data_IF_548314275356
#
_entry.id   IF_548314275356
#
_cell.length_a   1.000
_cell.length_b   1.000
_cell.length_c   1.000
_cell.angle_alpha   90.00
_cell.angle_beta   90.00
_cell.angle_gamma   90.00
#
_symmetry.space_group_name_H-M   'P 1'
#
loop_
_entity.id
_entity.type
_entity.pdbx_description
1 polymer ?
#
# COMPACT_ATOMS: atom_id res chain seq x y z
N UNK A 1 28.25 -52.95 -70.48
CA UNK A 1 28.11 -53.53 -68.87
C UNK A 1 28.29 -51.46 -68.21
N UNK A 2 27.27 -50.99 -68.02
CA UNK A 2 27.37 -49.64 -67.58
C UNK A 2 26.38 -50.10 -65.95
N UNK A 3 26.97 -49.47 -64.95
CA UNK A 3 26.30 -49.28 -63.64
C UNK A 3 25.79 -47.93 -63.62
N UNK A 4 24.53 -47.91 -63.56
CA UNK A 4 24.04 -46.69 -63.19
C UNK A 4 23.94 -46.34 -61.67
N UNK A 5 24.34 -45.46 -60.86
CA UNK A 5 24.64 -45.19 -59.83
C UNK A 5 23.66 -44.10 -59.72
N UNK A 6 22.36 -44.35 -58.45
CA UNK A 6 21.53 -43.52 -57.87
C UNK A 6 21.52 -42.74 -57.37
N UNK A 7 21.92 -41.62 -56.85
CA UNK A 7 21.79 -40.67 -55.75
C UNK A 7 20.65 -39.97 -55.36
N UNK A 8 20.38 -40.75 -53.82
CA UNK A 8 19.20 -40.51 -53.44
C UNK A 8 19.87 -39.40 -52.66
N UNK A 9 18.93 -38.06 -53.16
CA UNK A 9 18.97 -36.39 -52.44
C UNK A 9 18.23 -36.57 -50.82
N UNK A 10 18.56 -37.09 -49.93
CA UNK A 10 18.04 -36.27 -48.15
C UNK A 10 17.57 -35.33 -48.73
N UNK A 11 16.05 -34.49 -48.36
CA UNK A 11 15.78 -33.72 -48.35
C UNK A 11 15.70 -32.61 -46.63
N UNK A 12 16.38 -32.83 -45.82
CA UNK A 12 16.51 -32.62 -44.66
C UNK A 12 15.23 -31.13 -44.47
N UNK A 13 14.25 -30.92 -43.99
CA UNK A 13 13.25 -30.08 -43.94
C UNK A 13 13.12 -29.83 -42.34
N UNK A 14 14.13 -28.63 -42.07
CA UNK A 14 14.60 -27.93 -41.06
C UNK A 14 13.05 -27.04 -40.34
N UNK A 15 12.34 -27.92 -39.38
CA UNK A 15 10.97 -26.86 -39.05
C UNK A 15 11.39 -26.03 -38.06
N UNK A 16 11.58 -24.85 -38.55
CA UNK A 16 12.21 -24.12 -37.19
C UNK A 16 10.61 -23.72 -36.86
N UNK A 17 9.96 -24.46 -35.72
CA UNK A 17 9.22 -24.21 -34.98
C UNK A 17 9.43 -22.63 -33.52
N UNK A 18 9.08 -21.79 -34.71
CA UNK A 18 9.44 -20.22 -33.53
C UNK A 18 7.88 -20.06 -33.00
N UNK A 19 8.51 -20.51 -31.75
CA UNK A 19 7.71 -20.10 -30.25
C UNK A 19 7.51 -18.87 -30.33
N UNK A 20 5.83 -18.00 -30.94
CA UNK A 20 5.09 -17.19 -30.13
C UNK A 20 5.21 -17.42 -28.98
N UNK A 21 6.13 -16.74 -27.95
CA UNK A 21 6.19 -16.07 -26.94
C UNK A 21 4.53 -14.69 -26.80
N UNK A 22 3.56 -14.98 -27.18
CA UNK A 22 2.48 -14.06 -26.56
C UNK A 22 2.41 -13.28 -25.44
N UNK A 23 3.89 -12.10 -24.92
CA UNK A 23 3.20 -11.30 -24.57
C UNK A 23 2.13 -10.80 -23.84
N UNK A 24 1.42 -11.52 -22.87
CA UNK A 24 0.52 -11.57 -22.08
C UNK A 24 0.23 -9.95 -22.01
N UNK A 25 -0.80 -9.00 -21.80
CA UNK A 25 -0.24 -7.72 -22.08
C UNK A 25 -1.05 -7.66 -20.15
N UNK A 26 -0.21 -6.57 -19.84
CA UNK A 26 -0.48 -6.30 -18.25
C UNK A 26 -1.71 -5.48 -18.15
N UNK A 27 -2.60 -6.17 -17.77
CA UNK A 27 -3.77 -4.86 -17.91
C UNK A 27 -3.75 -3.84 -17.09
N UNK A 28 -3.51 -2.79 -17.40
CA UNK A 28 -3.46 -1.59 -16.60
C UNK A 28 -4.70 -1.29 -16.29
N UNK A 29 -4.75 -1.43 -14.68
CA UNK A 29 -6.08 -1.23 -14.27
C UNK A 29 -6.58 0.51 -14.61
N UNK A 30 -8.16 0.60 -14.99
CA UNK A 30 -8.50 2.20 -15.44
C UNK A 30 -8.67 2.56 -13.88
N UNK A 31 -8.94 3.87 -13.28
CA UNK A 31 -9.33 4.77 -12.55
C UNK A 31 -10.38 3.96 -12.24
N UNK A 32 -11.45 3.47 -12.83
CA UNK A 32 -13.00 2.94 -12.48
C UNK A 32 -13.12 2.57 -12.22
N UNK A 33 -12.05 1.44 -12.84
CA UNK A 33 -12.09 -0.27 -12.04
C UNK A 33 -11.45 -0.25 -10.94
N UNK A 34 -10.53 0.37 -10.09
CA UNK A 34 -9.70 0.56 -8.81
C UNK A 34 -10.71 1.40 -8.35
N UNK A 35 -11.82 2.26 -8.53
CA UNK A 35 -12.61 2.47 -6.92
C UNK A 35 -14.21 2.08 -7.44
N UNK A 36 -14.20 0.78 -7.95
CA UNK A 36 -15.32 -0.35 -7.88
C UNK A 36 -14.86 -0.91 -7.21
N UNK A 37 -13.49 -1.17 -7.23
CA UNK A 37 -12.66 -2.73 -6.65
C UNK A 37 -12.70 -1.92 -5.18
N UNK A 38 -12.30 -1.45 -4.97
CA UNK A 38 -11.93 -0.95 -3.45
C UNK A 38 -13.42 -0.25 -2.70
N UNK A 39 -14.03 0.26 -3.39
CA UNK A 39 -15.41 -0.17 -2.98
C UNK A 39 -16.39 -1.03 -2.63
N UNK A 40 -15.62 -2.37 -2.59
CA UNK A 40 -16.26 -3.49 -2.51
C UNK A 40 -15.06 -4.32 -0.91
N UNK A 41 -14.48 -3.55 -0.84
CA UNK A 41 -13.33 -3.63 0.52
C UNK A 41 -13.90 -3.42 1.40
N UNK A 42 -14.86 -4.18 2.75
CA UNK A 42 -15.50 -4.50 3.51
C UNK A 42 -14.58 -4.18 4.62
N UNK A 43 -13.21 -4.85 4.81
CA UNK A 43 -12.04 -5.27 5.35
C UNK A 43 -11.02 -5.22 4.91
N UNK A 44 -10.17 -5.17 5.69
CA UNK A 44 -8.47 -5.48 5.46
C UNK A 44 -7.99 -5.60 6.68
N UNK A 45 -6.93 -6.92 6.48
CA UNK A 45 -5.73 -7.41 7.64
C UNK A 45 -4.88 -7.78 6.86
N UNK A 46 -3.76 -6.82 7.20
CA UNK A 46 -2.30 -6.94 6.66
C UNK A 46 -1.37 -7.04 8.08
N UNK A 47 0.13 -7.48 7.30
CA UNK A 47 1.21 -6.90 8.33
C UNK A 47 1.88 -5.78 7.55
N UNK A 48 2.77 -5.22 8.48
CA UNK A 48 3.34 -3.89 7.61
C UNK A 48 4.88 -3.97 8.40
N UNK A 49 5.80 -3.94 6.66
CA UNK A 49 7.57 -3.15 7.59
C UNK A 49 7.19 -1.59 7.02
N UNK A 50 7.64 -0.84 7.94
CA UNK A 50 8.00 0.73 7.57
C UNK A 50 9.43 0.79 7.64
N UNK A 51 10.13 1.62 6.83
CA UNK A 51 11.24 2.24 6.78
C UNK A 51 10.98 3.37 7.00
N UNK A 52 11.67 4.60 7.53
CA UNK A 52 11.79 6.01 8.02
C UNK A 52 13.17 6.40 7.85
N UNK A 53 13.68 7.06 6.72
CA UNK A 53 14.40 7.65 6.45
C UNK A 53 14.44 9.41 7.33
N UNK A 54 15.56 9.84 8.13
CA UNK A 54 15.71 11.14 8.23
C UNK A 54 17.24 11.64 7.96
N UNK A 55 17.02 12.93 7.31
CA UNK A 55 18.08 13.30 7.26
C UNK A 55 19.44 13.30 7.83
N UNK A 56 19.04 13.37 9.63
CA UNK A 56 20.33 13.11 10.41
C UNK A 56 20.59 11.95 11.00
N UNK A 57 20.02 10.74 10.70
CA UNK A 57 20.33 9.36 10.49
C UNK A 57 21.03 8.62 9.63
N UNK A 58 21.92 7.88 9.79
CA UNK A 58 22.90 7.02 8.45
C UNK A 58 21.91 6.10 8.06
N UNK A 59 21.32 4.83 9.12
CA UNK A 59 20.56 4.35 8.76
C UNK A 59 18.82 4.37 9.13
N UNK A 60 18.19 3.70 8.22
CA UNK A 60 16.34 4.04 8.45
C UNK A 60 16.06 3.24 9.45
N UNK A 61 15.22 4.09 10.13
CA UNK A 61 14.58 3.28 11.59
C UNK A 61 13.39 2.30 10.80
N UNK A 62 14.10 1.17 11.32
CA UNK A 62 12.96 0.12 11.03
C UNK A 62 11.80 0.20 12.01
N UNK A 63 10.50 -0.47 11.35
CA UNK A 63 9.20 -0.60 12.41
C UNK A 63 8.62 -1.65 11.71
N UNK A 64 7.76 -2.94 12.29
CA UNK A 64 7.03 -3.53 11.63
C UNK A 64 5.68 -3.30 13.04
N UNK A 65 4.38 -4.33 12.12
CA UNK A 65 3.25 -4.57 13.03
C UNK A 65 2.17 -5.12 12.01
N UNK A 66 1.12 -4.83 12.42
CA UNK A 66 -0.05 -5.03 12.00
C UNK A 66 -0.97 -3.92 11.81
N UNK A 67 -1.98 -4.40 10.74
CA UNK A 67 -2.71 -2.80 10.01
C UNK A 67 -4.32 -3.49 9.95
N UNK A 68 -5.26 -3.00 10.59
CA UNK A 68 -7.02 -3.82 10.20
C UNK A 68 -7.80 -2.73 10.62
N UNK A 69 -8.39 -2.77 9.29
CA UNK A 69 -9.32 -1.65 8.90
C UNK A 69 -10.65 -2.07 8.50
N UNK A 70 -11.75 -1.74 8.87
CA UNK A 70 -13.68 -1.88 8.27
C UNK A 70 -13.90 -0.68 7.90
N UNK A 71 -14.49 -1.05 6.79
CA UNK A 71 -15.66 0.20 5.96
C UNK A 71 -16.27 0.86 6.81
N UNK A 72 -16.76 0.44 8.16
CA UNK A 72 -17.82 1.36 8.95
C UNK A 72 -16.68 2.47 9.90
N UNK A 73 -15.78 2.61 9.69
CA UNK A 73 -15.06 3.61 9.83
C UNK A 73 -14.08 3.01 11.00
N UNK A 74 -13.56 2.09 11.34
CA UNK A 74 -12.59 1.44 12.39
C UNK A 74 -11.33 1.14 11.45
N UNK A 75 -10.00 1.52 12.26
CA UNK A 75 -9.09 1.32 11.87
C UNK A 75 -8.19 0.53 13.03
N UNK A 76 -7.38 -0.38 13.28
CA UNK A 76 -6.29 -0.17 14.38
C UNK A 76 -4.75 -0.52 13.46
N UNK A 77 -4.07 0.77 13.93
CA UNK A 77 -2.63 0.48 13.71
C UNK A 77 -1.75 0.48 14.59
N UNK A 78 -0.97 -0.91 14.59
CA UNK A 78 -0.16 -1.40 15.84
C UNK A 78 1.53 -1.90 15.46
N UNK A 79 1.98 -0.88 15.61
CA UNK A 79 3.36 -1.27 15.55
C UNK A 79 4.05 -2.25 16.63
N UNK A 80 4.60 -3.46 16.42
CA UNK A 80 4.57 -4.29 17.38
C UNK A 80 6.47 -4.15 17.28
N UNK A 81 7.37 -3.57 16.93
CA UNK A 81 9.00 -3.33 17.16
C UNK A 81 9.24 -2.07 16.19
N UNK A 82 10.48 -1.45 16.65
CA UNK A 82 10.62 -1.86 18.10
C UNK A 82 10.15 -1.42 18.87
N UNK A 83 9.40 -0.08 19.11
CA UNK A 83 8.28 0.39 20.01
C UNK A 83 7.00 0.07 19.93
N UNK A 84 6.45 -0.42 20.85
CA UNK A 84 5.02 -1.57 20.95
C UNK A 84 4.21 0.13 21.09
N UNK A 85 3.17 0.11 19.85
CA UNK A 85 2.19 1.47 19.96
C UNK A 85 1.24 0.79 18.99
N UNK A 86 -0.09 1.79 19.56
CA UNK A 86 -1.34 1.28 18.69
C UNK A 86 -2.07 2.35 18.36
N UNK A 87 -2.59 2.98 17.50
CA UNK A 87 -3.45 3.22 17.08
C UNK A 87 -4.73 3.18 17.03
N UNK A 88 -6.01 3.39 17.46
CA UNK A 88 -7.22 3.38 17.43
C UNK A 88 -8.36 4.36 16.63
N UNK A 89 -8.82 4.30 15.77
CA UNK A 89 -9.69 4.84 15.11
C UNK A 89 -11.02 4.11 14.99
N UNK A 90 -12.15 4.89 15.31
CA UNK A 90 -13.37 4.28 15.34
C UNK A 90 -14.64 5.53 15.01
N UNK A 91 -14.88 5.83 13.81
CA UNK A 91 -15.34 6.85 13.50
C UNK A 91 -14.44 8.62 13.33
N UNK A 92 -14.90 9.50 13.58
CA UNK A 92 -13.37 10.38 13.70
C UNK A 92 -13.22 10.29 15.47
N UNK A 93 -13.19 10.18 16.41
CA UNK A 93 -12.73 9.22 17.44
C UNK A 93 -10.94 8.34 17.01
N UNK A 94 -9.91 9.53 17.23
CA UNK A 94 -9.11 8.54 17.08
C UNK A 94 -8.11 8.88 18.40
N UNK A 95 -7.46 7.59 19.05
CA UNK A 95 -6.99 7.86 20.02
C UNK A 95 -5.31 6.86 19.44
N UNK A 96 -4.32 7.50 20.38
CA UNK A 96 -3.06 6.64 20.24
C UNK A 96 -2.65 6.44 21.61
N UNK A 97 -1.72 5.09 21.56
CA UNK A 97 -1.64 4.21 22.54
C UNK A 97 -0.26 3.92 22.46
N UNK A 98 1.00 4.01 23.61
CA UNK A 98 1.98 3.62 24.14
C UNK A 98 2.20 2.54 25.01
N UNK A 99 3.15 1.57 24.83
CA UNK A 99 3.34 0.83 25.81
C UNK A 99 4.83 0.71 26.40
N UNK A 100 4.69 1.58 28.13
CA UNK A 100 5.58 1.13 28.80
C UNK A 100 5.87 0.97 29.88
N UNK A 101 6.90 0.75 30.54
CA UNK A 101 6.46 0.45 32.40
C UNK A 101 5.50 -0.65 32.98
N UNK A 102 5.42 -1.54 31.60
CA UNK A 102 4.10 -2.95 31.39
C UNK A 102 2.78 -2.68 31.46
N UNK A 103 2.10 -1.07 30.59
CA UNK A 103 0.82 -0.78 30.73
C UNK A 103 0.76 0.18 29.42
N UNK A 104 -0.24 0.11 28.78
CA UNK A 104 -0.73 0.91 27.68
C UNK A 104 -1.35 2.21 28.38
N UNK A 105 -0.28 3.64 27.67
CA UNK A 105 -0.70 4.77 28.40
C UNK A 105 -1.22 5.46 26.65
N UNK A 106 -2.20 6.18 27.15
CA UNK A 106 -2.69 6.94 25.88
C UNK A 106 -2.08 8.15 25.95
N UNK A 107 -1.78 8.53 24.57
CA UNK A 107 -0.61 10.10 23.93
C UNK A 107 -1.37 10.55 23.69
N UNK A 108 -1.29 11.99 24.42
CA UNK A 108 -2.27 13.41 24.07
C UNK A 108 -1.14 14.71 24.00
N UNK A 109 -0.56 14.44 23.18
CA UNK A 109 0.45 15.53 22.75
C UNK A 109 0.16 15.85 21.09
N UNK A 110 0.23 17.03 20.82
CA UNK A 110 0.22 17.85 19.59
C UNK A 110 1.03 17.65 18.73
N UNK A 111 2.15 16.72 18.62
CA UNK A 111 2.48 15.51 17.96
C UNK A 111 1.53 14.24 16.68
N UNK A 112 0.79 14.31 17.69
CA UNK A 112 0.09 13.40 17.75
C UNK A 112 -1.22 13.75 16.05
N UNK A 113 -1.65 15.22 16.38
CA UNK A 113 -2.59 15.84 15.49
C UNK A 113 -2.24 15.61 14.00
N UNK A 114 -0.67 15.60 13.29
CA UNK A 114 -0.17 15.30 11.93
C UNK A 114 -0.69 13.36 11.58
N UNK A 115 -0.45 12.79 13.04
CA UNK A 115 -0.62 11.62 12.39
C UNK A 115 -1.96 11.45 12.32
N UNK A 116 -2.75 12.15 13.20
CA UNK A 116 -4.50 11.91 13.07
C UNK A 116 -4.66 12.05 11.70
N UNK A 117 -4.47 13.17 11.01
CA UNK A 117 -4.92 13.73 9.81
C UNK A 117 -4.39 12.94 8.55
N UNK A 118 -2.93 12.07 8.65
CA UNK A 118 -2.64 10.99 7.70
C UNK A 118 -3.74 9.95 7.75
N UNK A 119 -4.14 9.52 9.22
CA UNK A 119 -4.67 8.31 9.20
C UNK A 119 -6.22 8.30 9.25
N UNK A 120 -6.53 9.49 9.16
CA UNK A 120 -8.22 9.96 9.00
C UNK A 120 -8.22 9.97 7.41
N UNK A 121 -6.98 10.36 6.71
CA UNK A 121 -7.33 10.26 5.35
C UNK A 121 -6.93 8.67 4.64
N UNK A 122 -6.13 7.93 5.30
CA UNK A 122 -5.68 6.29 4.87
C UNK A 122 -7.26 6.07 4.54
N UNK A 123 -8.12 6.14 6.16
CA UNK A 123 -9.27 5.72 5.73
C UNK A 123 -10.25 5.51 4.19
N UNK A 124 -9.94 6.74 4.36
CA UNK A 124 -10.84 7.33 2.44
C UNK A 124 -10.13 6.42 1.46
N UNK A 125 -8.33 6.38 1.60
CA UNK A 125 -8.10 5.53 0.49
C UNK A 125 -8.53 3.68 0.30
N UNK A 126 -8.49 3.37 1.56
CA UNK A 126 -8.52 1.93 1.80
C UNK A 126 -10.43 2.21 0.95
N UNK A 127 -10.90 2.69 0.80
CA UNK A 127 -12.04 3.32 0.14
C UNK A 127 -12.40 3.59 -1.39
N UNK A 128 -10.99 3.92 -1.86
CA UNK A 128 -11.28 4.44 -2.89
C UNK A 128 -11.62 6.06 -3.11
N UNK A 129 -11.85 6.16 -2.07
CA UNK A 129 -12.09 8.14 -1.95
C UNK A 129 -11.66 8.98 -2.43
N UNK A 130 -10.33 8.62 -2.93
CA UNK A 130 -9.28 10.10 -2.80
C UNK A 130 -9.49 11.69 -3.38
N UNK A 131 -10.59 11.57 -3.98
CA UNK A 131 -11.36 12.28 -4.76
C UNK A 131 -11.50 13.36 -3.40
N UNK A 132 -12.68 12.50 -2.16
CA UNK A 132 -13.12 13.06 -1.06
C UNK A 132 -12.06 14.13 -0.12
N UNK A 133 -10.82 13.72 -0.08
CA UNK A 133 -9.69 14.38 0.47
C UNK A 133 -9.94 16.27 0.68
N UNK A 134 -9.77 16.56 1.68
CA UNK A 134 -9.63 17.99 2.08
C UNK A 134 -8.60 18.76 1.72
N UNK A 135 -7.38 17.73 2.19
CA UNK A 135 -6.17 17.97 2.62
C UNK A 135 -5.29 17.57 1.45
N UNK A 136 -5.19 16.83 0.46
CA UNK A 136 -4.80 16.44 -0.79
C UNK A 136 -5.71 16.64 -1.89
N UNK A 137 -5.06 16.81 -3.30
CA UNK A 137 -5.34 16.74 -4.37
C UNK A 137 -4.75 15.31 -4.91
N UNK A 138 -5.68 14.75 -6.01
CA UNK A 138 -5.01 13.20 -6.29
C UNK A 138 -4.86 13.19 -7.64
N UNK A 139 -3.87 12.45 -8.17
CA UNK A 139 -3.70 12.10 -9.44
C UNK A 139 -3.15 10.26 -9.67
N UNK A 140 -4.21 10.01 -11.06
CA UNK A 140 -3.67 8.70 -11.25
C UNK A 140 -2.94 8.65 -12.16
N UNK A 141 -1.32 7.71 -12.11
CA UNK A 141 -0.65 6.93 -12.87
C UNK A 141 -0.97 5.59 -12.91
N UNK A 142 -1.98 5.07 -14.49
CA UNK A 142 -2.07 3.76 -14.60
C UNK A 142 -0.82 2.98 -14.90
N UNK A 143 -0.66 1.54 -14.95
CA UNK A 143 0.51 0.92 -15.14
C UNK A 143 0.66 -0.34 -14.35
N UNK A 144 1.63 -1.51 -14.65
CA UNK A 144 1.75 -1.96 -13.52
C UNK A 144 2.68 -1.94 -13.01
N UNK A 145 3.16 -1.48 -11.48
CA UNK A 145 1.59 -1.19 -10.49
C UNK A 145 1.13 0.24 -10.81
N UNK A 146 -0.34 0.16 -10.53
CA UNK A 146 -0.84 1.74 -10.79
C UNK A 146 -0.38 2.18 -9.43
N UNK A 147 -0.28 3.81 -9.77
CA UNK A 147 0.03 4.26 -8.60
C UNK A 147 -1.19 5.46 -8.57
N UNK A 148 -1.31 6.46 -7.61
CA UNK A 148 -1.71 7.33 -6.66
C UNK A 148 -0.79 8.21 -5.99
N UNK A 149 -0.75 9.80 -6.96
CA UNK A 149 -0.26 10.74 -6.17
C UNK A 149 -0.76 11.35 -5.73
N UNK A 150 -0.98 11.61 -4.35
CA UNK A 150 -1.47 12.90 -3.55
C UNK A 150 -0.35 13.99 -3.35
N UNK A 151 -0.52 15.46 -3.64
CA UNK A 151 0.03 16.45 -3.61
C UNK A 151 -0.75 17.07 -2.34
N UNK A 152 -0.18 17.69 -1.10
CA UNK A 152 -0.74 19.01 0.15
C UNK A 152 -1.13 19.91 -0.49
N UNK A 153 -2.76 19.95 -0.06
CA UNK A 153 -2.98 21.36 -0.52
C UNK A 153 -2.41 22.52 0.97
N UNK A 154 -2.68 23.66 0.71
CA UNK A 154 -2.05 24.66 1.66
C UNK A 154 -2.26 24.02 3.30
N UNK A 155 -1.00 24.39 3.77
CA UNK A 155 -1.51 24.21 5.35
C UNK A 155 -0.38 22.55 5.96
N UNK A 156 -1.20 22.25 4.78
CA UNK A 156 -0.15 20.50 5.21
C UNK A 156 1.34 20.20 4.86
N UNK A 157 1.64 21.06 3.77
CA UNK A 157 3.16 21.06 3.01
C UNK A 157 4.13 21.56 3.80
N UNK A 158 4.03 22.19 5.51
CA UNK A 158 5.21 22.08 6.42
C UNK A 158 4.93 20.72 7.03
N UNK A 159 4.55 19.36 7.39
CA UNK A 159 4.73 18.25 7.23
C UNK A 159 5.17 17.17 6.06
N UNK A 160 3.91 17.13 5.35
CA UNK A 160 4.66 16.45 4.16
C UNK A 160 4.53 17.32 2.49
N UNK A 161 5.07 16.51 1.69
CA UNK A 161 5.55 17.72 -0.14
C UNK A 161 5.07 16.69 -0.50
N UNK A 162 4.26 15.12 -0.12
CA UNK A 162 3.57 14.33 -1.25
C UNK A 162 3.42 12.85 -0.83
N UNK A 163 2.58 11.80 -1.05
CA UNK A 163 2.46 11.06 -0.88
C UNK A 163 2.46 10.02 -2.02
N UNK A 164 2.96 9.02 -2.44
CA UNK A 164 2.93 8.23 -3.33
C UNK A 164 2.03 6.73 -2.81
N UNK A 165 0.80 6.34 -2.94
CA UNK A 165 -0.31 5.33 -3.25
C UNK A 165 0.62 4.59 -4.25
N UNK A 166 1.04 2.92 -3.47
CA UNK A 166 1.02 2.18 -5.17
C UNK A 166 0.18 1.05 -4.56
N UNK A 167 -0.52 0.64 -5.97
CA UNK A 167 -1.41 -0.64 -5.93
C UNK A 167 -0.60 -1.93 -6.36
N UNK A 168 -1.43 -2.85 -5.74
CA UNK A 168 -1.09 -4.24 -6.08
C UNK A 168 -1.34 -4.62 -7.34
N UNK A 169 -1.15 -5.77 -8.31
CA UNK A 169 -1.81 -6.83 -8.92
C UNK A 169 -3.43 -6.70 -8.77
N UNK A 170 -3.43 -6.62 -7.36
CA UNK A 170 -5.20 -7.02 -6.94
C UNK A 170 -5.79 -5.63 -6.83
N UNK A 171 -7.14 -5.90 -7.75
CA UNK A 171 -7.38 -4.43 -7.86
C UNK A 171 -8.56 -3.57 -6.67
N UNK A 172 -7.82 -2.25 -6.45
CA UNK A 172 -8.04 -1.82 -5.13
C UNK A 172 -7.08 -2.09 -3.89
N UNK A 173 -6.65 -2.96 -3.90
CA UNK A 173 -5.16 -3.02 -2.78
C UNK A 173 -4.29 -2.78 -2.88
N UNK A 174 -3.78 -1.91 -1.91
CA UNK A 174 -2.39 -1.14 -1.57
C UNK A 174 -1.99 -1.95 -1.24
N UNK A 175 -0.44 -1.86 -1.85
CA UNK A 175 0.67 -2.27 -1.82
C UNK A 175 1.62 -2.19 -0.77
N UNK A 176 1.79 -0.56 -0.81
CA UNK A 176 2.92 0.20 -0.43
C UNK A 176 2.30 1.73 -0.36
N UNK A 177 3.21 2.69 0.33
CA UNK A 177 2.93 3.75 1.06
C UNK A 177 3.87 4.60 0.87
N UNK A 178 4.38 5.77 0.33
CA UNK A 178 5.88 6.17 0.38
C UNK A 178 5.56 7.66 0.45
N UNK A 179 5.71 8.24 1.63
CA UNK A 179 5.50 9.89 2.14
C UNK A 179 6.77 10.36 2.03
N UNK A 180 6.81 11.67 1.15
CA UNK A 180 7.51 12.19 1.04
C UNK A 180 7.53 13.51 2.52
N UNK A 181 8.77 13.95 3.06
CA UNK A 181 8.92 14.98 4.13
C UNK A 181 9.65 16.22 4.12
N UNK A 182 9.67 17.12 4.59
CA UNK A 182 10.54 18.36 4.63
C UNK A 182 11.57 17.38 4.92
N UNK A 183 12.83 18.02 4.74
CA UNK A 183 14.62 18.05 5.00
C UNK A 183 14.57 16.42 4.71
N UNK A 184 14.27 16.27 3.51
CA UNK A 184 15.19 14.73 2.66
C UNK A 184 14.80 13.51 3.89
N UNK A 185 13.62 14.02 4.29
CA UNK A 185 13.00 12.77 5.24
C UNK A 185 12.21 12.22 4.08
N UNK A 186 12.05 10.79 4.49
CA UNK A 186 10.87 9.60 3.74
C UNK A 186 10.42 8.52 4.85
N UNK A 187 9.22 8.45 4.59
CA UNK A 187 8.34 7.52 5.12
C UNK A 187 7.97 6.13 4.19
N UNK A 188 8.82 4.88 4.17
CA UNK A 188 7.67 3.89 3.22
C UNK A 188 7.21 2.81 3.87
N UNK A 189 6.22 2.51 3.67
CA UNK A 189 5.17 1.48 4.58
C UNK A 189 4.97 0.57 3.09
N UNK A 190 5.52 -1.09 3.45
CA UNK A 190 4.75 -1.68 2.57
C UNK A 190 3.92 -2.76 3.48
N UNK A 191 3.12 -3.39 2.95
CA UNK A 191 2.01 -4.21 3.47
C UNK A 191 2.14 -5.41 2.79
N UNK A 192 1.70 -6.45 3.68
CA UNK A 192 2.43 -8.05 3.57
C UNK A 192 1.15 -9.29 4.45
N UNK A 193 1.08 -9.83 3.58
CA UNK A 193 0.08 -10.85 3.97
C UNK A 193 -0.98 -10.15 4.13
N UNK A 194 -1.90 -9.26 2.57
CA UNK A 194 -2.77 -8.92 3.04
C UNK A 194 -4.40 -9.32 2.86
N UNK A 195 -5.15 -9.78 3.80
CA UNK A 195 -6.32 -10.11 2.98
C UNK A 195 -7.45 -9.37 3.56
N UNK A 196 -8.32 -9.25 2.38
CA UNK A 196 -9.24 -8.49 2.50
C UNK A 196 -10.89 -9.61 2.77
N UNK A 197 -11.89 -8.87 3.18
CA UNK A 197 -13.13 -9.19 3.57
C UNK A 197 -13.15 -10.28 4.47
N UNK A 198 -12.41 -10.03 5.47
CA UNK A 198 -12.20 -10.77 6.75
C UNK A 198 -12.68 -10.36 7.58
N UNK A 199 -13.59 -11.27 8.74
CA UNK A 199 -14.08 -10.84 9.87
C UNK A 199 -12.96 -10.78 10.87
N UNK A 200 -13.66 -9.64 11.73
CA UNK A 200 -13.03 -9.24 13.22
C UNK A 200 -13.84 -8.91 14.51
N UNK A 201 -13.30 -10.35 15.77
CA UNK A 201 -13.92 -9.58 16.45
C UNK A 201 -14.12 -8.16 17.10
N UNK A 202 -15.22 -7.81 17.12
CA UNK A 202 -15.85 -6.72 17.82
C UNK A 202 -14.62 -5.92 19.08
N UNK A 203 -14.24 -6.74 19.81
CA UNK A 203 -13.02 -5.55 20.57
C UNK A 203 -11.58 -4.95 19.99
N UNK A 204 -11.43 -5.69 18.53
CA UNK A 204 -10.41 -5.53 18.10
C UNK A 204 -10.25 -4.32 18.11
N UNK A 205 -11.38 -3.19 18.10
CA UNK A 205 -10.83 -1.36 17.91
C UNK A 205 -10.98 -0.77 18.71
N UNK A 206 -11.26 -1.81 19.90
CA UNK A 206 -11.73 -0.89 21.36
C UNK A 206 -10.96 -0.30 22.08
N UNK A 207 -9.44 -1.28 22.49
CA UNK A 207 -8.45 -1.66 23.35
C UNK A 207 -6.97 -1.90 22.62
N UNK A 208 -6.34 -0.86 23.07
CA UNK A 208 -4.81 -1.07 22.65
C UNK A 208 -4.35 -3.00 23.00
#
# INVERSE_FOLDING_TARGET
MKQCAWKMVLFLSAVTIAGLVAAVPGHSQDWASIKEASSNIQSVKAEFLQKRHLQILKDPLLSEGRFFYLASGSLRWEYLSPLRSVMLQKGDNIRLYHFSEGAWKEEMTQAVEARRMVLAEMSQWFRGRYEESKIFSHAYSPGPPGRILLTPKEGINRFILGIEIVLSDRPGVIDRVEITEPGDSATRIAFKNVEINVSFPSKLFDEP
#
